data_IF_798933274279
#
_entry.id   IF_798933274279
#
_cell.length_a   1.000
_cell.length_b   1.000
_cell.length_c   1.000
_cell.angle_alpha   90.00
_cell.angle_beta   90.00
_cell.angle_gamma   90.00
#
_symmetry.space_group_name_H-M   'P 1'
#
loop_
_entity.id
_entity.type
_entity.pdbx_description
1 polymer ?
#
# COMPACT_ATOMS: atom_id res chain seq x y z
N UNK A 1 -30.31 56.91 2.27
CA UNK A 1 -29.18 57.56 0.84
C UNK A 1 -28.97 55.77 0.61
N UNK A 2 -30.41 55.19 -0.36
CA UNK A 2 -30.46 53.83 -0.47
C UNK A 2 -29.77 53.37 -2.01
N UNK A 3 -28.62 53.14 -2.27
CA UNK A 3 -27.57 52.67 -3.44
C UNK A 3 -28.36 51.28 -3.96
N UNK A 4 -28.87 51.52 -4.99
CA UNK A 4 -30.02 50.48 -6.24
C UNK A 4 -29.10 49.49 -6.55
N UNK A 5 -29.99 48.29 -6.64
CA UNK A 5 -29.12 46.87 -7.42
C UNK A 5 -28.93 47.31 -8.88
N UNK A 6 -28.12 45.82 -9.28
CA UNK A 6 -28.29 45.50 -10.60
C UNK A 6 -27.36 45.79 -11.40
N UNK A 7 -27.63 44.58 -13.26
CA UNK A 7 -26.84 43.09 -12.93
C UNK A 7 -26.04 43.19 -14.29
N UNK A 8 -26.05 41.45 -14.18
CA UNK A 8 -25.80 40.79 -15.31
C UNK A 8 -24.55 41.09 -16.51
N UNK A 9 -23.47 40.41 -16.70
CA UNK A 9 -23.45 39.66 -17.80
C UNK A 9 -22.55 38.41 -18.17
N UNK A 10 -23.26 37.07 -18.04
CA UNK A 10 -22.88 35.75 -18.82
C UNK A 10 -22.51 35.90 -20.15
N UNK A 11 -21.53 35.73 -20.78
CA UNK A 11 -21.30 34.94 -22.06
C UNK A 11 -20.86 33.56 -22.26
N UNK A 12 -21.91 32.70 -22.66
CA UNK A 12 -21.37 31.13 -22.58
C UNK A 12 -21.24 31.37 -24.81
N UNK A 13 -20.29 30.31 -24.79
CA UNK A 13 -20.23 29.69 -25.95
C UNK A 13 -19.03 30.42 -27.32
N UNK A 14 -18.81 29.21 -27.83
CA UNK A 14 -18.45 29.32 -29.17
C UNK A 14 -16.40 29.16 -29.02
N UNK A 15 -15.57 28.08 -29.71
CA UNK A 15 -16.10 27.39 -31.09
C UNK A 15 -15.23 25.95 -31.02
N UNK A 16 -15.82 24.89 -31.82
CA UNK A 16 -15.44 23.71 -32.15
C UNK A 16 -14.92 23.92 -33.59
N UNK A 17 -13.98 22.99 -33.32
CA UNK A 17 -13.33 22.27 -35.14
C UNK A 17 -12.47 21.90 -35.06
N UNK A 18 -11.88 20.34 -35.14
CA UNK A 18 -11.84 19.66 -36.23
C UNK A 18 -10.36 19.18 -36.56
N UNK A 19 -10.19 18.53 -37.28
CA UNK A 19 -10.90 17.15 -37.71
C UNK A 19 -9.43 15.74 -37.61
N UNK A 20 -9.58 14.18 -37.56
CA UNK A 20 -10.24 13.62 -39.06
C UNK A 20 -9.61 12.20 -37.97
N UNK A 21 -11.24 11.36 -38.64
CA UNK A 21 -11.22 10.19 -39.09
C UNK A 21 -10.36 9.33 -39.86
N UNK A 22 -9.71 8.03 -39.50
CA UNK A 22 -9.82 6.76 -40.05
C UNK A 22 -10.19 5.26 -39.79
N UNK A 23 -10.78 5.07 -40.51
CA UNK A 23 -11.55 3.84 -40.12
C UNK A 23 -10.32 2.46 -40.38
N UNK A 24 -10.19 1.38 -40.22
CA UNK A 24 -10.13 0.18 -40.87
C UNK A 24 -10.32 -0.49 -39.91
N UNK A 25 -11.10 -1.85 -41.05
CA UNK A 25 -11.45 -3.38 -40.61
C UNK A 25 -11.13 -4.59 -40.11
N UNK A 26 -11.79 -5.43 -39.21
CA UNK A 26 -12.10 -6.85 -39.54
C UNK A 26 -10.63 -7.96 -40.28
N UNK A 27 -10.13 -8.84 -38.77
CA UNK A 27 -10.01 -10.29 -38.96
C UNK A 27 -10.52 -10.67 -38.11
N UNK A 28 -11.26 -12.11 -38.16
CA UNK A 28 -11.16 -13.08 -37.31
C UNK A 28 -10.97 -14.05 -37.77
N UNK A 29 -10.26 -15.64 -37.00
CA UNK A 29 -9.86 -16.70 -37.34
C UNK A 29 -9.56 -17.21 -36.01
N UNK A 30 -10.20 -17.82 -35.07
CA UNK A 30 -10.22 -19.46 -35.29
C UNK A 30 -9.62 -20.46 -34.69
N UNK A 31 -10.39 -21.56 -33.60
CA UNK A 31 -8.94 -22.27 -33.03
C UNK A 31 -8.42 -23.75 -33.32
N UNK A 32 -7.35 -23.76 -32.60
CA UNK A 32 -7.14 -24.96 -31.94
C UNK A 32 -5.71 -25.32 -31.09
N UNK A 33 -4.82 -25.76 -30.39
CA UNK A 33 -5.14 -27.08 -29.65
C UNK A 33 -4.63 -27.26 -28.28
N UNK A 34 -4.72 -28.69 -27.80
CA UNK A 34 -3.64 -28.72 -26.74
C UNK A 34 -2.57 -28.94 -26.34
N UNK A 35 -2.62 -28.86 -25.68
CA UNK A 35 -0.49 -29.50 -24.72
C UNK A 35 0.13 -28.66 -24.56
N UNK A 36 0.51 -28.29 -23.23
CA UNK A 36 1.72 -27.72 -22.73
C UNK A 36 1.36 -26.64 -22.73
N UNK A 37 0.94 -25.64 -21.00
CA UNK A 37 0.86 -24.20 -20.71
C UNK A 37 1.99 -23.05 -21.12
N UNK A 38 2.36 -23.03 -21.95
CA UNK A 38 3.23 -21.84 -22.89
C UNK A 38 2.35 -20.91 -22.93
N UNK A 39 1.57 -19.77 -21.87
CA UNK A 39 0.59 -18.82 -21.95
C UNK A 39 1.69 -17.96 -21.69
N UNK A 40 1.75 -16.90 -22.94
CA UNK A 40 2.46 -15.74 -23.47
C UNK A 40 2.13 -15.27 -21.97
N UNK A 41 2.85 -13.97 -21.17
CA UNK A 41 2.46 -12.94 -20.52
C UNK A 41 3.48 -11.75 -20.50
N UNK A 42 2.74 -10.82 -20.34
CA UNK A 42 3.28 -9.61 -20.17
C UNK A 42 3.77 -8.80 -19.03
N UNK A 43 2.87 -9.06 -17.94
CA UNK A 43 2.96 -9.15 -16.55
C UNK A 43 2.89 -10.45 -15.36
N UNK A 44 3.08 -10.40 -14.41
CA UNK A 44 3.25 -10.93 -13.79
C UNK A 44 2.08 -11.92 -12.98
N UNK A 45 0.77 -10.66 -13.24
CA UNK A 45 -0.65 -11.25 -13.27
C UNK A 45 -1.53 -12.31 -14.29
N UNK A 46 -0.30 -12.00 -14.98
CA UNK A 46 -1.16 -13.17 -16.45
C UNK A 46 -0.58 -14.86 -16.36
N UNK A 47 -0.02 -15.31 -15.29
CA UNK A 47 0.46 -16.05 -15.11
C UNK A 47 -0.41 -17.33 -13.46
N UNK A 48 -0.27 -18.16 -13.67
CA UNK A 48 -1.10 -18.85 -12.27
C UNK A 48 0.08 -18.84 -11.24
N UNK A 49 1.12 -19.14 -11.58
CA UNK A 49 2.11 -18.81 -10.38
C UNK A 49 2.55 -17.51 -10.43
N UNK A 50 2.36 -16.86 -10.67
CA UNK A 50 2.24 -15.37 -10.43
C UNK A 50 3.58 -14.89 -10.94
N UNK A 51 4.14 -15.35 -12.17
CA UNK A 51 5.73 -15.61 -12.22
C UNK A 51 5.83 -15.47 -13.96
N UNK A 52 5.58 -14.13 -14.45
CA UNK A 52 6.05 -14.23 -15.96
C UNK A 52 7.49 -13.71 -16.09
N UNK A 53 8.35 -14.72 -16.45
CA UNK A 53 9.95 -14.94 -16.94
C UNK A 53 9.57 -13.79 -18.23
N UNK A 54 11.34 -13.38 -17.87
CA UNK A 54 11.94 -12.20 -19.32
C UNK A 54 11.62 -12.83 -20.64
N UNK A 55 11.09 -13.67 -20.77
CA UNK A 55 10.76 -14.58 -22.09
C UNK A 55 9.45 -14.56 -22.67
N UNK A 56 9.01 -13.94 -21.79
CA UNK A 56 7.23 -13.65 -22.02
C UNK A 56 6.66 -15.42 -21.91
N UNK A 57 7.13 -15.64 -20.92
CA UNK A 57 6.37 -17.24 -20.49
C UNK A 57 5.96 -17.61 -19.72
N UNK A 58 5.10 -17.73 -18.58
CA UNK A 58 4.65 -18.10 -17.54
C UNK A 58 5.46 -18.81 -16.75
N UNK A 59 6.00 -18.96 -15.23
CA UNK A 59 6.39 -20.17 -14.58
C UNK A 59 5.78 -21.52 -14.54
N UNK A 60 6.03 -22.50 -14.14
CA UNK A 60 5.11 -23.58 -14.58
C UNK A 60 4.92 -24.19 -12.75
N UNK A 61 3.64 -24.17 -12.48
CA UNK A 61 3.06 -24.83 -11.17
C UNK A 61 4.05 -26.46 -11.02
N UNK A 62 5.06 -26.03 -10.41
CA UNK A 62 5.43 -27.97 -9.76
C UNK A 62 4.10 -27.68 -8.32
N UNK A 63 3.22 -28.43 -8.99
CA UNK A 63 2.53 -29.42 -7.61
C UNK A 63 3.47 -30.48 -7.11
N UNK A 64 3.86 -30.58 -6.34
CA UNK A 64 4.54 -32.08 -5.59
C UNK A 64 3.25 -32.87 -5.45
N UNK A 65 2.95 -34.01 -5.94
CA UNK A 65 1.87 -34.64 -5.83
C UNK A 65 2.83 -35.76 -4.90
N UNK A 66 2.12 -35.45 -3.84
CA UNK A 66 2.71 -36.57 -2.49
C UNK A 66 1.67 -37.38 -2.67
N UNK A 67 1.85 -38.38 -3.29
CA UNK A 67 0.53 -39.86 -4.14
C UNK A 67 1.65 -40.43 -4.74
N UNK A 68 2.10 -41.68 -3.85
CA UNK A 68 3.32 -42.37 -4.53
C UNK A 68 2.14 -43.27 -4.87
N UNK A 69 1.87 -43.72 -6.10
CA UNK A 69 1.06 -44.62 -7.02
C UNK A 69 1.85 -45.90 -6.43
N UNK A 70 0.69 -47.05 -5.81
CA UNK A 70 1.58 -48.32 -5.39
C UNK A 70 1.17 -49.18 -6.50
N UNK A 71 2.18 -49.94 -6.61
CA UNK A 71 2.22 -50.56 -7.98
C UNK A 71 1.61 -51.87 -7.27
N UNK A 72 0.60 -52.50 -7.93
CA UNK A 72 0.08 -53.80 -7.39
C UNK A 72 1.26 -54.56 -8.18
N UNK A 73 1.86 -55.55 -7.70
CA UNK A 73 2.32 -56.90 -7.61
C UNK A 73 1.12 -58.09 -7.00
N UNK A 74 1.22 -58.98 -7.60
CA UNK A 74 0.31 -60.12 -7.29
C UNK A 74 1.03 -61.74 -7.56
N UNK A 75 1.72 -62.40 -6.28
CA UNK A 75 2.20 -63.17 -5.87
C UNK A 75 1.39 -63.99 -4.22
N UNK A 76 0.98 -65.52 -4.67
CA UNK A 76 0.94 -66.37 -3.45
C UNK A 76 2.09 -66.79 -3.05
N UNK A 77 2.28 -66.75 -1.41
CA UNK A 77 2.73 -68.04 -1.08
C UNK A 77 2.23 -67.94 0.47
N UNK A 78 2.40 -68.44 1.34
CA UNK A 78 2.14 -69.25 2.27
C UNK A 78 3.06 -68.61 3.40
N UNK A 79 2.08 -69.04 5.18
CA UNK A 79 2.76 -68.95 6.38
C UNK A 79 3.93 -67.81 6.80
N UNK A 80 3.65 -67.39 7.75
CA UNK A 80 3.37 -67.73 8.93
C UNK A 80 3.15 -67.12 10.02
N UNK A 81 2.34 -67.14 11.18
CA UNK A 81 2.33 -65.86 12.61
C UNK A 81 3.00 -65.15 13.01
N UNK A 82 3.05 -64.14 13.51
CA UNK A 82 3.56 -63.18 14.55
C UNK A 82 2.24 -62.00 14.64
N UNK A 83 2.57 -62.42 15.86
CA UNK A 83 1.54 -61.56 16.90
C UNK A 83 1.95 -59.81 17.42
N UNK A 84 1.96 -59.20 16.40
CA UNK A 84 2.33 -57.76 16.81
C UNK A 84 1.71 -57.00 17.65
N UNK A 85 1.59 -56.81 18.78
CA UNK A 85 0.67 -55.61 19.88
C UNK A 85 0.70 -54.52 18.90
N UNK A 86 -0.58 -54.14 19.21
CA UNK A 86 -1.23 -52.43 18.88
C UNK A 86 -0.05 -51.51 20.15
N UNK A 87 1.05 -51.17 19.56
CA UNK A 87 1.26 -50.11 20.56
C UNK A 87 1.09 -48.63 19.66
N UNK A 88 -0.27 -47.51 20.29
CA UNK A 88 -0.34 -46.38 19.35
C UNK A 88 0.39 -45.54 19.21
N UNK A 89 2.13 -45.78 18.59
CA UNK A 89 3.03 -44.73 18.24
C UNK A 89 2.49 -43.08 18.19
N UNK A 90 2.74 -42.74 19.21
CA UNK A 90 2.32 -41.08 20.01
C UNK A 90 2.95 -40.56 18.53
N UNK A 91 2.53 -39.99 17.68
CA UNK A 91 2.81 -39.11 16.31
C UNK A 91 3.41 -37.98 17.03
N UNK A 92 4.99 -37.66 16.52
CA UNK A 92 5.38 -36.63 17.96
C UNK A 92 4.74 -35.26 17.40
N UNK A 93 4.18 -34.25 18.32
CA UNK A 93 3.39 -33.13 17.76
C UNK A 93 4.12 -32.77 16.40
N UNK A 94 3.34 -32.45 15.55
CA UNK A 94 3.51 -31.89 14.45
C UNK A 94 3.37 -30.66 14.72
N UNK A 95 4.93 -29.70 15.13
CA UNK A 95 4.96 -28.28 15.37
C UNK A 95 5.24 -27.92 14.05
N UNK A 96 3.97 -27.64 12.83
CA UNK A 96 3.34 -27.50 12.23
C UNK A 96 2.55 -26.10 12.30
N UNK A 97 3.22 -25.68 13.45
CA UNK A 97 2.14 -23.95 13.29
C UNK A 97 3.02 -23.30 12.37
N UNK A 98 2.41 -23.08 11.28
CA UNK A 98 2.91 -22.21 10.03
C UNK A 98 2.66 -20.88 10.80
N UNK A 99 3.63 -20.48 10.96
CA UNK A 99 3.60 -18.86 12.02
C UNK A 99 2.89 -17.65 11.32
N UNK A 100 1.21 -17.77 11.03
CA UNK A 100 0.54 -17.13 10.13
C UNK A 100 -0.15 -16.23 11.86
N UNK A 101 -0.09 -14.74 11.34
CA UNK A 101 -0.42 -14.08 12.59
C UNK A 101 -1.80 -14.27 13.15
N UNK A 102 -1.87 -14.96 14.21
CA UNK A 102 -3.31 -14.99 14.94
C UNK A 102 -3.78 -13.64 15.72
N UNK A 103 -4.89 -13.10 15.33
CA UNK A 103 -5.37 -11.69 15.96
C UNK A 103 -5.90 -12.19 17.28
N UNK A 104 -5.72 -11.64 18.83
CA UNK A 104 -6.05 -11.25 19.91
C UNK A 104 -7.01 -10.53 20.12
N UNK A 105 -7.47 -9.17 19.45
CA UNK A 105 -8.47 -8.35 19.98
C UNK A 105 -8.13 -8.08 20.73
N UNK A 106 -7.08 -7.26 21.96
CA UNK A 106 -6.69 -7.32 22.96
C UNK A 106 -6.38 -5.23 23.01
N UNK A 107 -6.93 -5.09 21.27
CA UNK A 107 -6.24 -3.35 21.72
C UNK A 107 -5.06 -2.59 21.54
N UNK A 108 -3.99 -3.95 22.03
CA UNK A 108 -2.67 -3.91 21.03
C UNK A 108 -2.26 -4.63 20.02
N UNK A 109 -1.49 -3.60 19.09
CA UNK A 109 -0.67 -4.72 18.33
C UNK A 109 0.72 -4.44 18.48
N UNK A 110 1.23 -5.72 18.28
CA UNK A 110 2.62 -6.48 18.66
C UNK A 110 3.15 -6.56 17.26
N UNK A 111 4.73 -6.77 17.32
CA UNK A 111 4.89 -7.10 15.49
C UNK A 111 5.28 -8.42 14.98
N UNK A 112 4.23 -9.34 16.33
CA UNK A 112 4.22 -10.73 15.56
C UNK A 112 2.54 -10.54 14.87
N UNK A 113 1.99 -9.31 15.17
CA UNK A 113 0.12 -9.11 15.13
C UNK A 113 0.48 -8.64 13.69
N UNK A 114 1.45 -7.81 13.17
CA UNK A 114 1.43 -6.90 11.99
C UNK A 114 2.71 -7.31 10.94
N UNK A 115 2.37 -9.02 10.59
CA UNK A 115 3.69 -9.15 9.69
C UNK A 115 3.70 -8.18 8.55
N UNK A 116 5.04 -7.53 8.24
CA UNK A 116 5.14 -7.06 7.69
C UNK A 116 6.85 -6.87 6.53
N UNK A 117 6.73 -7.06 5.29
CA UNK A 117 8.22 -7.04 4.43
C UNK A 117 7.82 -7.09 2.96
N UNK A 118 8.95 -7.03 2.05
CA UNK A 118 8.67 -7.79 0.71
C UNK A 118 7.55 -9.01 0.38
N UNK A 119 6.77 -8.49 -0.42
CA UNK A 119 6.12 -9.57 -0.74
C UNK A 119 4.49 -9.80 -0.66
N UNK A 120 4.02 -8.55 -0.14
CA UNK A 120 2.69 -8.44 0.17
C UNK A 120 1.87 -7.38 -1.08
N UNK A 121 1.16 -8.01 -1.49
CA UNK A 121 -0.07 -7.20 -2.45
C UNK A 121 -1.22 -7.40 -2.49
N UNK A 122 -2.26 -6.21 -2.17
CA UNK A 122 -3.22 -5.66 -2.03
C UNK A 122 -3.51 -4.64 -3.36
N UNK A 123 -4.80 -4.99 -3.34
CA UNK A 123 -5.40 -3.65 -4.52
C UNK A 123 -6.09 -3.01 -3.20
N UNK A 124 -6.18 -1.68 -3.66
CA UNK A 124 -6.71 -0.42 -2.79
C UNK A 124 -8.02 0.46 -3.55
N UNK A 125 -8.71 0.69 -3.50
CA UNK A 125 -9.66 1.29 -3.92
C UNK A 125 -8.78 3.15 -3.38
N UNK A 126 -8.52 3.91 -4.39
CA UNK A 126 -8.15 5.20 -4.25
C UNK A 126 -9.19 6.35 -5.11
N UNK A 127 -9.33 7.06 -3.86
CA UNK A 127 -10.43 8.07 -4.22
C UNK A 127 -9.64 9.55 -4.24
N UNK A 128 -9.13 10.60 -4.88
CA UNK A 128 -8.69 11.89 -4.86
C UNK A 128 -9.87 12.75 -4.81
N UNK A 129 -9.36 13.72 -4.33
CA UNK A 129 -10.11 15.35 -3.96
C UNK A 129 -11.63 14.48 -3.73
N UNK A 130 -11.06 14.23 -2.41
CA UNK A 130 -12.62 13.87 -1.91
C UNK A 130 -13.42 14.74 -1.25
N UNK A 131 -14.75 15.12 -1.79
CA UNK A 131 -15.78 15.56 -0.81
C UNK A 131 -16.36 15.30 -0.08
N UNK A 132 -16.95 15.28 1.22
CA UNK A 132 -18.01 14.80 1.90
C UNK A 132 -17.06 13.56 2.93
N UNK A 133 -15.96 13.66 2.68
CA UNK A 133 -15.25 12.55 4.14
C UNK A 133 -15.31 13.17 5.07
N UNK A 134 -15.42 12.78 6.77
CA UNK A 134 -15.49 12.74 7.57
C UNK A 134 -14.21 12.04 8.58
N UNK A 135 -13.37 12.10 9.06
CA UNK A 135 -12.06 11.81 9.44
C UNK A 135 -12.62 11.35 11.10
N UNK A 136 -13.28 12.16 11.14
CA UNK A 136 -14.14 11.55 13.05
C UNK A 136 -15.05 10.63 12.72
N UNK A 137 -15.17 9.60 13.50
CA UNK A 137 -15.61 8.05 13.16
C UNK A 137 -17.52 8.41 14.22
N UNK A 138 -18.39 7.58 13.74
CA UNK A 138 -19.65 7.80 13.93
C UNK A 138 -19.59 6.94 14.99
N UNK A 139 -20.07 7.41 16.53
CA UNK A 139 -19.82 7.22 17.98
C UNK A 139 -21.36 6.73 18.21
N UNK A 140 -22.51 7.30 17.77
CA UNK A 140 -23.46 7.12 17.67
C UNK A 140 -24.10 5.92 18.41
N UNK A 141 -23.66 4.19 17.81
CA UNK A 141 -24.76 3.03 17.99
C UNK A 141 -23.81 2.91 19.20
N UNK A 142 -22.39 3.47 20.18
CA UNK A 142 -21.83 2.95 21.13
C UNK A 142 -20.18 2.17 20.56
N UNK A 143 -20.46 2.19 19.26
CA UNK A 143 -19.12 1.47 18.46
C UNK A 143 -18.76 2.64 17.36
N UNK A 144 -17.50 3.02 17.57
CA UNK A 144 -17.48 4.22 16.93
C UNK A 144 -17.32 3.77 15.05
N UNK A 145 -17.99 4.12 14.17
CA UNK A 145 -17.64 3.60 13.10
C UNK A 145 -16.91 4.66 12.46
N UNK A 146 -15.56 4.46 10.74
CA UNK A 146 -15.69 4.50 10.15
C UNK A 146 -16.12 4.61 8.85
N UNK A 147 -17.37 4.74 7.79
CA UNK A 147 -17.60 4.26 6.58
C UNK A 147 -16.88 4.63 5.82
N UNK A 148 -16.21 4.03 4.94
CA UNK A 148 -15.50 4.51 3.90
C UNK A 148 -15.77 4.00 2.80
N UNK A 149 -16.87 3.34 2.90
CA UNK A 149 -17.55 2.48 1.51
C UNK A 149 -17.58 3.74 0.15
N UNK A 150 -18.53 4.54 0.19
CA UNK A 150 -18.84 5.83 -0.73
C UNK A 150 -18.85 6.95 -0.12
N UNK A 151 -17.44 7.23 -0.76
CA UNK A 151 -16.88 8.66 -1.22
C UNK A 151 -16.60 9.36 -2.40
N UNK A 152 -16.70 10.38 -1.97
CA UNK A 152 -16.65 11.50 -3.15
C UNK A 152 -15.41 11.49 -3.92
N UNK A 153 -15.50 12.27 -5.00
CA UNK A 153 -13.98 12.35 -6.12
C UNK A 153 -13.98 11.26 -6.80
N UNK A 154 -12.56 11.28 -7.34
CA UNK A 154 -12.30 10.21 -8.93
C UNK A 154 -11.69 9.17 -8.27
N UNK A 155 -12.37 7.80 -8.20
CA UNK A 155 -11.65 6.78 -7.71
C UNK A 155 -11.35 5.61 -8.87
N UNK A 156 -10.31 5.20 -8.23
CA UNK A 156 -9.29 4.20 -9.10
C UNK A 156 -8.94 2.94 -8.29
N UNK A 157 -9.19 1.49 -8.80
CA UNK A 157 -8.59 0.59 -8.14
C UNK A 157 -6.87 0.43 -7.96
N UNK A 158 -6.25 0.55 -7.58
CA UNK A 158 -4.52 0.71 -7.35
C UNK A 158 -4.04 -0.89 -6.84
N UNK A 159 -2.66 -1.42 -7.39
CA UNK A 159 -2.22 -2.45 -7.02
C UNK A 159 -1.45 -0.97 -5.66
N UNK A 160 -1.02 -2.11 -4.92
CA UNK A 160 -0.27 -1.98 -3.68
C UNK A 160 0.45 -2.68 -3.20
N UNK A 161 2.15 -3.00 -3.80
CA UNK A 161 2.74 -4.46 -3.23
C UNK A 161 4.10 -3.43 -2.52
N UNK A 162 4.27 -4.71 -1.98
CA UNK A 162 5.83 -4.11 -1.27
C UNK A 162 6.84 -4.63 -2.52
N UNK A 163 8.38 -4.51 -2.21
CA UNK A 163 9.28 -5.31 -3.06
C UNK A 163 10.44 -4.98 -2.54
N UNK A 164 11.05 -6.10 -2.09
CA UNK A 164 12.81 -6.47 -2.31
C UNK A 164 12.98 -5.47 -2.69
N UNK A 165 14.08 -4.81 -2.23
CA UNK A 165 15.25 -3.83 -3.02
C UNK A 165 16.07 -3.95 -4.01
N UNK A 166 16.25 -5.67 -3.79
CA UNK A 166 17.26 -5.85 -4.85
C UNK A 166 17.28 -5.45 -6.34
N UNK A 167 18.12 -5.06 -6.88
CA UNK A 167 17.96 -4.52 -8.81
C UNK A 167 17.34 -3.07 -8.37
N UNK A 168 17.02 -2.93 -7.45
CA UNK A 168 16.58 -0.97 -7.50
C UNK A 168 17.61 -0.42 -7.59
N UNK A 169 17.69 0.51 -8.59
CA UNK A 169 18.80 1.44 -8.70
C UNK A 169 19.44 2.66 -7.29
N UNK A 170 18.28 2.47 -7.01
CA UNK A 170 18.52 3.35 -5.56
C UNK A 170 19.19 2.46 -4.18
N UNK A 171 18.76 0.71 -4.00
CA UNK A 171 19.26 0.15 -3.48
C UNK A 171 20.81 0.11 -2.83
N UNK A 172 21.43 0.90 -3.05
CA UNK A 172 23.23 1.39 -3.08
C UNK A 172 23.41 2.55 -2.56
N UNK A 173 22.18 3.56 -2.15
CA UNK A 173 22.25 5.13 -1.34
C UNK A 173 22.52 4.71 -0.27
N UNK A 174 23.38 5.75 0.66
CA UNK A 174 23.92 6.01 1.76
C UNK A 174 22.63 6.11 2.59
N UNK A 175 22.13 5.50 3.60
CA UNK A 175 21.17 5.60 4.05
C UNK A 175 19.90 4.58 4.11
N UNK A 176 20.10 3.75 2.90
CA UNK A 176 19.03 2.67 3.03
C UNK A 176 19.93 0.94 3.25
N UNK A 177 20.57 1.12 3.75
CA UNK A 177 21.53 -0.02 4.57
C UNK A 177 21.03 -1.07 5.13
N UNK A 178 19.48 -0.69 5.66
CA UNK A 178 19.01 -1.35 6.58
C UNK A 178 17.68 -1.61 6.35
N UNK A 179 17.04 -0.92 4.69
CA UNK A 179 16.54 -1.42 4.55
C UNK A 179 15.58 -2.65 4.26
N UNK A 180 14.32 -2.74 4.38
CA UNK A 180 13.43 -4.26 4.42
C UNK A 180 13.12 -4.43 2.94
N UNK A 181 12.07 -3.57 2.61
CA UNK A 181 11.28 -3.08 1.38
C UNK A 181 11.06 -1.37 0.86
N UNK A 182 10.52 -1.75 -0.06
CA UNK A 182 10.39 -0.86 -1.16
C UNK A 182 8.73 -0.51 -1.39
N UNK A 183 7.76 0.30 -1.37
CA UNK A 183 6.18 0.84 -2.23
C UNK A 183 6.01 1.74 -2.53
N UNK A 184 4.99 2.15 -3.49
CA UNK A 184 4.49 3.35 -4.05
C UNK A 184 3.66 4.35 -3.28
N UNK A 185 4.38 5.38 -2.98
CA UNK A 185 3.62 6.57 -2.23
C UNK A 185 2.51 6.77 -2.85
N UNK A 186 2.93 7.32 -4.19
CA UNK A 186 1.77 8.29 -5.02
C UNK A 186 2.71 9.04 -5.77
N UNK A 187 1.57 9.42 -7.22
CA UNK A 187 1.70 10.08 -8.43
C UNK A 187 2.61 11.71 -7.80
N UNK A 188 3.98 11.85 -7.89
CA UNK A 188 4.15 13.43 -7.50
C UNK A 188 4.73 14.34 -8.56
N UNK A 189 3.19 15.26 -8.36
CA UNK A 189 3.29 16.31 -9.72
C UNK A 189 3.32 17.66 -8.61
N UNK A 190 4.74 17.90 -9.71
CA UNK A 190 5.22 19.48 -9.14
C UNK A 190 4.76 20.50 -10.01
N UNK A 191 4.52 22.10 -9.89
CA UNK A 191 4.01 22.64 -10.63
C UNK A 191 5.08 23.82 -10.08
N UNK A 192 5.41 24.78 -11.42
CA UNK A 192 6.22 26.31 -11.08
C UNK A 192 5.92 27.12 -11.50
N UNK A 193 4.89 28.48 -11.83
CA UNK A 193 4.27 29.29 -12.61
C UNK A 193 3.33 28.66 -13.73
N UNK A 194 2.89 27.50 -13.37
CA UNK A 194 2.03 26.70 -14.25
C UNK A 194 2.67 25.88 -15.42
N UNK A 195 3.67 25.44 -15.17
CA UNK A 195 4.21 24.36 -15.76
C UNK A 195 4.51 23.37 -14.59
N UNK A 196 4.90 22.39 -15.47
CA UNK A 196 4.78 20.90 -14.79
C UNK A 196 6.46 20.62 -14.93
N UNK A 197 6.96 21.19 -13.77
CA UNK A 197 8.26 20.88 -13.22
C UNK A 197 8.93 19.40 -12.96
N UNK A 198 7.97 18.76 -12.58
CA UNK A 198 7.77 17.18 -12.10
C UNK A 198 6.50 16.45 -12.66
N UNK A 199 6.92 15.38 -12.84
CA UNK A 199 6.01 14.56 -13.20
C UNK A 199 6.21 12.61 -12.39
N UNK A 200 6.03 12.30 -11.66
CA UNK A 200 7.11 11.07 -11.47
C UNK A 200 5.90 10.16 -10.44
N UNK A 201 6.53 8.92 -10.63
CA UNK A 201 5.91 7.87 -9.36
C UNK A 201 7.08 7.93 -8.22
N UNK A 202 6.91 7.95 -7.15
CA UNK A 202 7.32 8.02 -5.74
C UNK A 202 7.07 6.98 -5.27
N UNK A 203 8.28 6.31 -4.28
CA UNK A 203 8.07 5.39 -3.79
C UNK A 203 9.22 5.46 -2.45
N UNK A 204 8.67 4.76 -1.13
CA UNK A 204 9.22 5.06 0.28
C UNK A 204 10.11 3.92 0.05
N UNK A 205 11.00 4.31 0.87
CA UNK A 205 11.89 3.18 1.23
C UNK A 205 12.04 2.68 2.74
N UNK A 206 11.37 1.66 3.15
CA UNK A 206 11.11 1.44 4.48
C UNK A 206 12.12 0.40 4.79
N UNK A 207 12.15 0.43 6.41
CA UNK A 207 13.41 -0.35 7.36
C UNK A 207 11.71 -1.03 8.20
N UNK A 208 11.90 -2.75 8.90
CA UNK A 208 11.27 -3.41 9.38
C UNK A 208 11.88 -4.50 10.33
N UNK A 209 11.90 -3.94 11.66
CA UNK A 209 12.39 -4.30 13.08
C UNK A 209 11.21 -4.56 14.10
N UNK A 210 11.88 -5.27 15.15
CA UNK A 210 10.92 -5.68 16.39
C UNK A 210 10.68 -4.40 16.70
N UNK A 211 11.22 -2.95 16.57
CA UNK A 211 10.45 -2.12 17.25
C UNK A 211 9.55 -1.34 16.19
N UNK A 212 9.59 -1.23 14.80
CA UNK A 212 8.69 -0.98 14.14
C UNK A 212 8.69 -0.75 12.51
N UNK A 213 7.83 0.34 12.12
CA UNK A 213 8.11 0.42 11.24
C UNK A 213 8.22 2.27 10.44
N UNK A 214 9.79 2.07 9.78
CA UNK A 214 10.37 3.28 9.51
C UNK A 214 10.12 3.78 8.23
N UNK A 215 10.14 5.39 7.64
CA UNK A 215 10.68 5.24 6.32
C UNK A 215 12.27 6.15 6.22
N UNK A 216 13.15 5.05 5.67
CA UNK A 216 13.98 5.53 5.79
C UNK A 216 14.84 6.97 4.62
N UNK A 217 13.58 6.76 3.49
CA UNK A 217 13.85 7.84 2.42
C UNK A 217 12.30 7.73 1.22
N UNK A 218 12.37 8.94 0.11
CA UNK A 218 11.47 8.45 -0.61
C UNK A 218 12.66 9.01 -2.27
N UNK A 219 11.95 8.22 -3.12
CA UNK A 219 13.03 7.77 -3.86
C UNK A 219 11.54 7.73 -5.54
N UNK A 220 12.22 8.18 -6.50
CA UNK A 220 11.54 8.09 -7.69
C UNK A 220 11.41 6.75 -8.43
N UNK A 221 10.49 6.34 -8.98
CA UNK A 221 10.70 4.91 -9.70
C UNK A 221 11.59 4.98 -10.51
N UNK A 222 12.22 5.29 -11.01
CA UNK A 222 12.97 5.38 -12.22
C UNK A 222 14.35 6.02 -11.82
N UNK A 223 15.67 6.10 -11.80
CA UNK A 223 16.59 6.81 -11.77
C UNK A 223 16.92 8.01 -12.68
N UNK A 224 16.50 8.29 -14.19
CA UNK A 224 15.92 8.70 -14.57
C UNK A 224 15.14 10.08 -14.39
N UNK A 225 14.37 10.09 -13.28
CA UNK A 225 14.02 10.96 -12.75
C UNK A 225 13.91 11.83 -11.53
N UNK A 226 15.20 11.19 -10.90
CA UNK A 226 16.02 11.99 -10.05
C UNK A 226 15.68 12.25 -8.92
N UNK A 227 14.89 11.71 -8.19
CA UNK A 227 14.86 11.91 -6.81
C UNK A 227 14.84 10.56 -6.01
N UNK A 228 15.95 11.28 -5.05
CA UNK A 228 16.54 10.52 -3.98
C UNK A 228 16.79 11.72 -2.59
N UNK A 229 15.45 11.34 -1.76
CA UNK A 229 15.37 12.12 -0.42
C UNK A 229 15.88 11.10 0.35
N UNK A 230 16.90 10.91 1.27
CA UNK A 230 17.14 9.79 2.20
C UNK A 230 16.80 11.10 3.47
N UNK A 231 16.51 10.49 4.66
CA UNK A 231 16.24 10.82 5.89
C UNK A 231 17.60 11.33 7.04
N UNK A 232 18.15 11.73 7.46
CA UNK A 232 19.15 12.07 8.34
C UNK A 232 18.48 11.25 9.86
N UNK A 233 17.06 11.04 10.16
CA UNK A 233 16.62 9.93 11.31
C UNK A 233 15.38 9.47 10.25
N UNK A 234 15.41 7.99 10.28
CA UNK A 234 14.30 7.42 9.76
C UNK A 234 13.10 7.91 10.89
N UNK A 235 11.71 8.02 9.92
CA UNK A 235 10.71 8.41 10.53
C UNK A 235 9.94 7.15 10.72
N UNK A 236 9.27 6.80 12.36
CA UNK A 236 8.91 5.72 12.59
C UNK A 236 7.73 6.15 12.20
N UNK A 237 6.88 5.12 11.03
CA UNK A 237 5.51 5.44 10.99
C UNK A 237 4.83 4.30 12.00
N UNK A 238 5.28 3.40 12.08
CA UNK A 238 4.32 2.51 13.61
C UNK A 238 5.57 2.01 14.25
N UNK A 239 4.93 2.28 15.87
CA UNK A 239 5.96 2.16 16.59
C UNK A 239 5.37 0.69 17.59
N UNK A 240 5.90 -0.43 18.04
CA UNK A 240 5.73 -1.60 18.16
C UNK A 240 5.97 -1.96 20.02
N UNK A 241 5.31 -2.28 21.06
CA UNK A 241 3.84 -2.47 20.71
C UNK A 241 2.95 -0.98 20.59
N UNK A 242 1.57 -0.99 20.11
CA UNK A 242 0.88 0.47 19.99
C UNK A 242 -0.49 -0.19 20.67
N UNK A 243 -1.15 0.88 21.07
CA UNK A 243 -2.42 0.99 21.29
C UNK A 243 -3.21 2.16 21.76
N UNK A 244 -4.13 2.38 21.83
CA UNK A 244 -4.56 3.95 21.83
C UNK A 244 -4.34 4.77 23.21
N UNK A 245 -3.07 5.65 23.14
CA UNK A 245 -2.74 6.61 24.04
C UNK A 245 -1.38 6.46 23.47
N UNK A 246 -0.90 5.76 22.27
CA UNK A 246 0.76 5.81 22.21
C UNK A 246 0.86 6.41 21.31
N UNK A 247 2.06 7.25 21.47
CA UNK A 247 2.32 8.87 20.49
C UNK A 247 4.28 8.58 20.60
N UNK A 248 4.67 9.04 19.66
CA UNK A 248 5.93 9.40 19.10
C UNK A 248 5.85 10.83 18.33
N UNK A 249 7.12 11.35 18.52
CA UNK A 249 7.52 12.35 17.35
C UNK A 249 9.21 12.40 16.67
N UNK A 250 9.17 12.67 15.73
CA UNK A 250 10.31 13.19 15.08
C UNK A 250 10.66 14.04 14.45
N UNK A 251 11.74 14.80 14.31
CA UNK A 251 12.46 16.30 13.91
C UNK A 251 13.45 15.35 13.09
N UNK A 252 12.91 15.42 11.47
CA UNK A 252 14.35 14.92 10.78
C UNK A 252 14.51 16.07 9.32
N UNK A 253 15.19 15.61 8.96
CA UNK A 253 15.77 16.56 7.43
C UNK A 253 15.67 15.24 6.32
N UNK A 254 15.26 15.43 5.19
CA UNK A 254 15.49 14.97 3.95
C UNK A 254 16.19 15.33 2.88
N UNK A 255 17.20 14.70 2.70
CA UNK A 255 18.34 15.26 2.21
C UNK A 255 18.39 14.52 0.52
N UNK A 256 18.90 15.26 -0.14
CA UNK A 256 19.32 14.53 -1.55
C UNK A 256 18.20 15.53 -2.61
N UNK A 257 18.53 14.82 -3.97
CA UNK A 257 17.70 15.65 -5.04
C UNK A 257 16.43 15.24 -5.13
N UNK A 258 15.49 16.23 -6.12
CA UNK A 258 14.21 16.22 -6.23
C UNK A 258 14.05 16.74 -7.10
N UNK A 259 13.32 16.02 -8.12
CA UNK A 259 13.16 15.99 -9.15
C UNK A 259 14.12 15.97 -10.56
N UNK A 260 15.80 15.22 -10.35
CA UNK A 260 16.63 15.92 -11.29
C UNK A 260 17.22 17.17 -11.19
N UNK A 261 16.80 17.53 -9.83
CA UNK A 261 17.11 19.22 -9.61
C UNK A 261 18.69 18.89 -9.97
N UNK A 262 19.62 20.28 -10.42
CA UNK A 262 21.06 20.48 -10.28
C UNK A 262 21.18 20.62 -8.75
N UNK A 263 20.36 20.51 -7.75
CA UNK A 263 20.73 21.40 -6.53
C UNK A 263 20.06 20.11 -5.42
N UNK A 264 20.61 19.85 -4.56
CA UNK A 264 20.41 18.94 -3.39
C UNK A 264 19.55 19.91 -2.42
N UNK A 265 18.38 19.63 -1.80
CA UNK A 265 17.22 19.92 -1.08
C UNK A 265 17.58 19.47 0.07
N UNK A 266 17.55 20.29 1.01
CA UNK A 266 17.32 19.94 3.05
C UNK A 266 15.86 20.19 3.03
N UNK A 267 14.92 19.47 3.55
CA UNK A 267 13.47 19.79 3.49
C UNK A 267 13.80 19.12 5.34
N UNK A 268 13.52 19.91 6.25
CA UNK A 268 12.90 19.76 7.84
C UNK A 268 11.63 19.13 7.56
N UNK A 269 11.42 17.86 8.15
CA UNK A 269 10.23 17.74 8.76
C UNK A 269 9.79 17.26 10.03
N UNK A 270 8.89 17.57 10.75
CA UNK A 270 8.58 17.59 12.08
C UNK A 270 7.17 16.40 11.53
N UNK A 271 7.31 14.91 12.41
CA UNK A 271 6.24 14.60 12.81
C UNK A 271 5.56 14.14 14.17
N UNK A 272 4.69 14.12 14.21
CA UNK A 272 3.71 13.74 15.44
C UNK A 272 2.76 12.85 14.86
N UNK A 273 2.67 11.65 15.83
CA UNK A 273 2.06 10.37 15.30
C UNK A 273 1.24 10.42 17.10
N UNK A 274 0.22 9.68 16.90
CA UNK A 274 -0.64 9.44 18.17
C UNK A 274 -1.93 8.56 17.23
N UNK A 275 -1.78 6.89 18.48
CA UNK A 275 -3.00 6.41 18.46
C UNK A 275 -4.19 7.11 18.95
N UNK A 276 -4.94 7.54 18.38
CA UNK A 276 -5.92 8.25 19.48
C UNK A 276 -7.07 8.05 19.23
N UNK A 277 -8.01 6.86 18.31
CA UNK A 277 -8.72 6.27 18.36
C UNK A 277 -8.79 4.46 18.12
N UNK A 278 -9.77 3.73 18.46
CA UNK A 278 -10.09 2.70 18.17
C UNK A 278 -11.34 2.23 17.43
N UNK A 279 -12.12 1.88 16.85
CA UNK A 279 -13.32 1.26 16.05
C UNK A 279 -13.26 0.03 15.38
N UNK A 280 -14.72 0.68 14.41
CA UNK A 280 -14.90 -0.27 12.90
C UNK A 280 -14.63 0.26 12.00
N UNK A 281 -13.73 -0.52 10.75
CA UNK A 281 -13.72 0.43 9.75
C UNK A 281 -14.29 -0.64 8.54
N UNK A 282 -15.69 -0.15 7.64
CA UNK A 282 -16.01 -0.36 6.51
C UNK A 282 -14.97 -0.11 5.25
N UNK A 283 -14.58 -0.66 4.38
CA UNK A 283 -14.17 -0.60 3.22
C UNK A 283 -14.39 -1.63 2.19
N UNK A 284 -14.35 -1.29 1.03
CA UNK A 284 -15.06 -2.51 -0.47
C UNK A 284 -14.47 -3.72 -0.15
N UNK A 285 -12.98 -3.89 0.38
CA UNK A 285 -12.72 -5.82 0.96
C UNK A 285 -13.79 -6.04 2.22
N UNK A 286 -14.49 -5.53 3.11
CA UNK A 286 -15.09 -5.87 4.17
C UNK A 286 -15.00 -4.98 5.29
N UNK A 287 -15.56 -5.06 6.49
CA UNK A 287 -15.95 -4.43 7.81
C UNK A 287 -14.34 -4.99 8.72
N UNK A 288 -13.41 -4.06 9.47
CA UNK A 288 -12.76 -4.83 10.44
C UNK A 288 -12.97 -3.95 11.28
N UNK A 289 -12.81 -5.35 12.45
CA UNK A 289 -13.72 -4.63 13.62
C UNK A 289 -12.04 -4.49 14.68
N UNK A 290 -12.02 -4.20 15.78
CA UNK A 290 -11.09 -3.12 16.59
C UNK A 290 -9.71 -2.27 16.01
N UNK A 291 -9.93 -1.93 15.26
CA UNK A 291 -9.05 -0.80 14.17
C UNK A 291 -8.39 0.13 14.89
N UNK A 292 -7.29 0.54 14.76
CA UNK A 292 -6.42 1.32 15.82
C UNK A 292 -6.27 2.68 14.70
N UNK A 293 -6.66 3.80 14.35
CA UNK A 293 -6.01 4.85 14.08
C UNK A 293 -4.82 5.78 14.93
N UNK A 294 -3.93 5.37 13.72
CA UNK A 294 -2.58 5.97 13.50
C UNK A 294 -2.85 7.70 12.73
N UNK A 295 -2.66 9.13 13.91
CA UNK A 295 -3.34 10.31 13.37
C UNK A 295 -1.98 10.71 13.62
N UNK A 296 -1.23 11.13 12.64
CA UNK A 296 -0.29 11.54 11.96
C UNK A 296 -0.40 13.27 11.51
N UNK A 297 0.14 13.98 12.17
CA UNK A 297 0.37 15.74 11.43
C UNK A 297 2.14 15.51 11.46
N UNK A 298 2.09 16.12 9.65
CA UNK A 298 3.26 16.28 9.20
C UNK A 298 3.32 17.90 9.21
N UNK A 299 4.57 18.37 9.38
CA UNK A 299 5.22 19.59 9.20
C UNK A 299 6.61 20.18 8.42
N UNK A 300 6.19 20.64 7.67
CA UNK A 300 7.43 20.44 6.13
C UNK A 300 7.55 21.52 6.18
N UNK A 301 9.07 22.07 6.10
CA UNK A 301 10.17 23.17 6.07
C UNK A 301 11.09 23.46 4.75
N UNK A 302 10.46 23.71 3.58
CA UNK A 302 11.26 23.83 2.43
C UNK A 302 12.17 25.23 2.61
N UNK A 303 13.13 25.72 3.34
CA UNK A 303 14.02 26.51 3.59
C UNK A 303 13.50 27.94 4.59
N UNK A 304 14.81 28.67 5.00
CA UNK A 304 14.11 30.00 5.47
C UNK A 304 13.17 31.23 4.32
N UNK A 305 12.31 31.38 5.74
CA UNK A 305 11.19 32.49 4.84
C UNK A 305 10.01 31.90 4.37
N UNK A 306 9.82 30.29 4.19
CA UNK A 306 9.16 29.84 3.48
C UNK A 306 7.84 28.92 4.39
N UNK A 307 6.72 29.57 4.27
CA UNK A 307 5.46 29.36 5.40
C UNK A 307 5.39 27.68 5.09
N UNK A 308 5.56 27.22 6.43
CA UNK A 308 5.31 25.76 6.59
C UNK A 308 3.91 25.17 5.82
N UNK A 309 4.43 24.13 5.24
CA UNK A 309 3.18 23.25 4.97
C UNK A 309 2.66 21.87 5.99
N UNK A 310 1.44 21.69 6.27
CA UNK A 310 1.11 21.18 7.11
C UNK A 310 0.01 20.33 6.34
N UNK A 311 0.04 18.68 6.62
CA UNK A 311 -0.87 17.52 5.96
C UNK A 311 -1.26 16.81 7.48
N UNK A 312 -2.46 16.62 7.65
CA UNK A 312 -2.70 14.71 8.54
C UNK A 312 -3.21 13.98 8.03
N UNK A 313 -2.43 12.82 8.57
CA UNK A 313 -2.58 11.66 7.32
C UNK A 313 -2.99 10.65 8.92
N UNK A 314 -4.57 10.05 8.51
CA UNK A 314 -5.17 8.76 9.52
C UNK A 314 -4.57 7.43 8.97
N UNK A 315 -3.89 6.76 9.61
CA UNK A 315 -3.58 5.64 9.26
C UNK A 315 -4.59 4.37 9.83
N UNK A 316 -5.19 3.35 9.76
CA UNK A 316 -6.04 2.50 10.11
C UNK A 316 -5.49 1.09 9.57
N UNK A 317 -5.24 0.48 10.93
CA UNK A 317 -4.61 -0.27 11.28
C UNK A 317 -5.01 -1.55 12.33
N UNK A 318 -5.53 -2.99 11.67
CA UNK A 318 -5.51 -4.15 12.21
C UNK A 318 -4.73 -4.81 12.40
N UNK A 319 -4.73 -6.01 13.18
CA UNK A 319 -4.10 -7.13 13.74
C UNK A 319 -4.19 -8.01 12.41
N UNK A 320 -3.03 -8.57 11.77
CA UNK A 320 -2.93 -9.69 10.80
C UNK A 320 -3.00 -8.95 9.33
N UNK A 321 -3.79 -8.11 8.71
CA UNK A 321 -3.77 -7.43 7.91
C UNK A 321 -2.45 -5.90 7.78
N UNK A 322 -2.76 -5.11 8.66
CA UNK A 322 -1.94 -4.56 8.90
C UNK A 322 -2.26 -2.98 8.35
N UNK A 323 -1.77 -2.12 7.77
CA UNK A 323 -2.42 -1.13 7.06
C UNK A 323 -3.96 -1.28 6.09
N UNK A 324 -5.51 -1.16 6.60
CA UNK A 324 -6.18 -1.61 5.92
C UNK A 324 -6.93 0.13 5.12
N UNK A 325 -6.74 1.33 5.51
CA UNK A 325 -7.05 2.43 5.15
C UNK A 325 -6.61 3.32 5.28
N UNK A 326 -5.66 4.21 4.60
CA UNK A 326 -5.25 5.55 4.81
C UNK A 326 -5.94 7.04 4.40
N UNK A 327 -6.02 7.73 4.74
CA UNK A 327 -6.43 9.02 4.75
C UNK A 327 -5.93 10.33 4.94
N UNK A 328 -5.66 10.72 3.75
CA UNK A 328 -4.83 12.43 3.45
C UNK A 328 -5.17 13.33 3.88
N UNK A 329 -5.36 14.68 4.80
CA UNK A 329 -5.74 15.96 4.61
C UNK A 329 -5.44 16.86 3.45
N UNK A 330 -6.53 17.66 2.89
CA UNK A 330 -5.77 18.65 2.17
C UNK A 330 -4.85 19.35 2.78
N UNK A 331 -3.55 19.93 1.98
CA UNK A 331 -2.42 20.75 2.75
C UNK A 331 -3.05 22.61 3.21
N UNK A 332 -2.37 22.36 4.72
CA UNK A 332 -2.56 23.58 5.76
C UNK A 332 -3.59 23.24 7.02
N UNK A 333 -4.13 21.91 6.57
CA UNK A 333 -5.15 21.31 7.54
C UNK A 333 -3.69 21.27 8.92
N UNK A 334 -4.38 21.55 10.01
CA UNK A 334 -3.71 21.37 11.61
C UNK A 334 -4.29 20.97 12.71
N UNK A 335 -6.12 20.76 12.23
CA UNK A 335 -6.55 20.04 13.13
C UNK A 335 -6.54 18.75 13.03
N UNK A 336 -6.72 18.01 14.16
CA UNK A 336 -6.14 16.53 14.22
C UNK A 336 -7.60 15.81 13.11
N UNK A 337 -8.58 16.26 13.50
CA UNK A 337 -9.90 16.05 12.79
C UNK A 337 -9.94 16.78 11.51
N UNK A 338 -10.58 16.28 10.19
CA UNK A 338 -10.82 17.10 8.74
C UNK A 338 -12.16 16.63 8.27
N UNK A 339 -12.24 17.41 7.66
CA UNK A 339 -13.26 17.58 6.19
C UNK A 339 -13.12 17.65 4.38
N UNK A 340 -13.36 16.18 4.39
CA UNK A 340 -12.60 16.42 2.57
C UNK A 340 -11.11 15.56 2.87
N UNK A 341 -10.62 15.13 1.90
CA UNK A 341 -9.43 14.67 1.79
C UNK A 341 -8.78 14.86 0.44
N UNK A 342 -7.22 15.05 0.80
CA UNK A 342 -6.92 15.02 -0.74
C UNK A 342 -6.62 13.69 -1.88
N UNK A 343 -6.54 12.92 -0.48
CA UNK A 343 -6.60 11.36 -0.87
C UNK A 343 -7.08 10.26 0.47
N UNK A 344 -8.28 9.99 -0.13
CA UNK A 344 -8.26 8.32 0.60
C UNK A 344 -8.20 6.64 0.20
N UNK A 345 -7.08 5.73 0.42
CA UNK A 345 -6.92 4.51 0.06
C UNK A 345 -7.45 3.51 0.88
N UNK A 346 -8.17 2.41 0.83
CA UNK A 346 -8.81 1.38 1.56
C UNK A 346 -9.31 0.17 0.78
N UNK A 347 -8.77 -0.97 1.42
CA UNK A 347 -8.52 -1.79 0.60
C UNK A 347 -9.74 -2.67 0.33
N UNK A 348 -9.35 -2.82 -1.12
CA UNK A 348 -10.56 -3.08 -1.95
C UNK A 348 -10.38 -5.05 -2.18
N UNK A 349 -9.63 -5.58 -2.53
CA UNK A 349 -9.33 -6.94 -2.42
C UNK A 349 -8.34 -7.73 -2.02
N UNK A 350 -8.12 -8.52 -1.50
CA UNK A 350 -6.90 -9.07 -1.71
C UNK A 350 -6.30 -10.08 -3.14
N UNK A 351 -4.83 -10.47 -3.75
CA UNK A 351 -4.50 -11.29 -4.46
C UNK A 351 -5.58 -12.55 -4.73
#
# INVERSE_FOLDING_TARGET
MTSTARPLHDPSRLCALGCAMAISLLVATGCKGEGEDTRECNVHADCASAVCRPDGTCEPITIDDAGQETSLDTGPDETDAHEVTDTPEELPPSDGDSPGCKPNGDGTITAAEMPLGPGFNAMFRVSKGVSGFSSEPDCSSGTCLWDLLDLGGVTTDEPSATFALDQKWFAGIKGFENATYTSRLTDFKLTFGGLSVCDQVQYGVFEVNPSGLFMLGIVSEYAADGTALVYDKPVPLIVFPFHVGTSWTIDTVARGKLCNSIFDYAISQTYTSTVDKLGNVKTPYGTFESVLRINTLMERHLGVGVTATKAVTHTYVTECFGTIAVAVSNEGVSSPEFSGASEVRRLANLP
#
